data_IF_541392692883
#
_entry.id   IF_541392692883
#
_cell.length_a   1.000
_cell.length_b   1.000
_cell.length_c   1.000
_cell.angle_alpha   90.00
_cell.angle_beta   90.00
_cell.angle_gamma   90.00
#
_symmetry.space_group_name_H-M   'P 1'
#
loop_
_entity.id
_entity.type
_entity.pdbx_description
1 polymer ?
#
# COMPACT_ATOMS: atom_id res chain seq x y z
N UNK A 1 -10.53 5.12 10.79
CA UNK A 1 -10.92 3.96 10.03
C UNK A 1 -9.77 2.88 10.08
N UNK A 2 -10.00 1.44 10.61
CA UNK A 2 -9.26 0.40 10.16
C UNK A 2 -9.37 -0.48 9.09
N UNK A 3 -8.16 -0.65 8.64
CA UNK A 3 -8.57 -1.64 7.42
C UNK A 3 -7.51 -2.36 7.43
N UNK A 4 -8.00 -3.74 7.27
CA UNK A 4 -6.57 -4.96 6.84
C UNK A 4 -6.58 -4.70 4.94
N UNK A 5 -5.16 -5.38 5.02
CA UNK A 5 -4.91 -5.15 3.68
C UNK A 5 -4.29 -6.41 3.04
N UNK A 6 -4.65 -7.40 2.30
CA UNK A 6 -3.96 -8.43 1.48
C UNK A 6 -4.47 -8.82 0.49
N UNK A 7 -3.45 -8.68 -0.51
CA UNK A 7 -2.64 -8.82 -2.10
C UNK A 7 -0.97 -9.88 -2.60
N UNK A 8 -1.56 -10.52 -3.40
CA UNK A 8 -0.65 -11.58 -4.02
C UNK A 8 -0.12 -10.05 -5.64
N UNK A 9 1.22 -9.95 -5.13
CA UNK A 9 1.77 -9.58 -6.45
C UNK A 9 2.97 -9.77 -7.07
N UNK A 10 3.34 -9.76 -8.13
CA UNK A 10 4.58 -9.84 -8.88
C UNK A 10 5.33 -8.75 -8.43
N UNK A 11 6.19 -8.26 -7.96
CA UNK A 11 7.29 -7.54 -7.65
C UNK A 11 8.31 -7.37 -9.48
N UNK A 12 7.66 -6.47 -10.14
CA UNK A 12 8.60 -7.27 -11.25
C UNK A 12 8.84 -5.29 -11.87
N UNK A 13 8.61 -4.70 -11.54
CA UNK A 13 8.76 -3.10 -12.00
C UNK A 13 10.01 -2.50 -11.23
N UNK A 14 11.19 -2.38 -12.14
CA UNK A 14 12.55 -1.41 -11.52
C UNK A 14 12.07 -0.62 -10.94
N UNK A 15 12.29 -0.08 -9.50
CA UNK A 15 12.18 1.35 -8.87
C UNK A 15 13.84 1.78 -8.61
N UNK A 16 14.12 2.98 -9.34
CA UNK A 16 15.37 3.67 -9.22
C UNK A 16 16.37 2.55 -9.06
N UNK A 17 16.34 1.42 -10.12
CA UNK A 17 17.11 0.33 -10.54
C UNK A 17 18.10 -0.42 -8.81
N UNK A 18 17.27 0.06 -7.84
CA UNK A 18 17.30 -0.79 -5.93
C UNK A 18 16.45 -1.55 -5.69
N UNK A 19 15.26 -1.63 -6.20
CA UNK A 19 13.99 -2.29 -5.86
C UNK A 19 13.34 -2.53 -6.94
N UNK A 20 12.35 -3.78 -6.84
CA UNK A 20 11.33 -3.88 -7.68
C UNK A 20 9.87 -3.70 -6.87
N UNK A 21 9.30 -3.45 -7.46
CA UNK A 21 7.92 -2.98 -6.67
C UNK A 21 6.99 -3.22 -7.86
N UNK A 22 5.41 -3.11 -6.98
CA UNK A 22 4.45 -3.66 -7.25
C UNK A 22 3.45 -2.22 -7.31
N UNK A 23 2.41 -1.75 -7.85
CA UNK A 23 1.49 -0.74 -7.04
C UNK A 23 0.02 -1.28 -7.30
N UNK A 24 -0.79 -1.22 -6.58
CA UNK A 24 -2.06 -1.19 -6.50
C UNK A 24 -2.53 0.03 -6.24
N UNK A 25 -4.20 0.60 -7.28
CA UNK A 25 -4.55 1.42 -6.44
C UNK A 25 -5.86 0.59 -5.58
N UNK A 26 -5.67 1.55 -4.68
CA UNK A 26 -6.83 1.50 -3.47
C UNK A 26 -8.08 2.40 -2.93
N UNK A 27 -9.46 1.85 -3.70
CA UNK A 27 -10.35 2.98 -2.67
C UNK A 27 -10.53 3.44 -1.38
N UNK A 28 -10.91 4.13 -1.02
CA UNK A 28 -11.90 4.36 0.64
C UNK A 28 -13.13 3.91 0.43
N UNK A 29 -13.89 3.31 1.24
CA UNK A 29 -15.53 3.15 1.83
C UNK A 29 -16.12 4.31 1.80
N UNK A 30 -15.21 5.27 2.15
CA UNK A 30 -15.98 6.56 2.18
C UNK A 30 -15.16 7.70 1.26
N UNK A 31 -15.87 8.99 1.02
CA UNK A 31 -15.21 9.64 0.46
C UNK A 31 -14.99 10.82 1.72
N UNK A 32 -13.47 10.88 1.53
CA UNK A 32 -13.02 12.41 2.46
C UNK A 32 -13.43 13.87 2.26
N UNK A 33 -13.43 14.72 2.98
CA UNK A 33 -13.13 16.54 2.59
C UNK A 33 -11.76 16.47 2.37
N UNK A 34 -10.88 15.89 2.69
CA UNK A 34 -9.28 16.24 1.92
C UNK A 34 -8.98 15.06 2.40
N UNK A 35 -7.57 14.94 1.75
CA UNK A 35 -6.99 13.55 1.76
C UNK A 35 -6.40 13.61 3.30
N UNK A 36 -6.84 11.82 3.38
CA UNK A 36 -6.56 11.38 5.07
C UNK A 36 -5.27 11.09 5.13
N UNK A 37 -4.67 11.39 6.39
CA UNK A 37 -3.54 10.35 6.97
C UNK A 37 -3.67 8.76 7.16
N UNK A 38 -2.58 7.98 6.15
CA UNK A 38 -2.77 6.60 6.16
C UNK A 38 -1.28 6.40 6.84
N UNK A 39 -1.56 5.55 8.30
CA UNK A 39 -0.61 4.47 9.06
C UNK A 39 -0.52 3.27 8.05
N UNK A 40 0.59 2.81 7.79
CA UNK A 40 0.59 1.17 7.03
C UNK A 40 2.00 0.25 7.99
N UNK A 41 0.94 -0.85 8.76
CA UNK A 41 1.88 -1.52 9.31
C UNK A 41 2.24 -2.83 8.49
N UNK A 42 3.35 -3.17 8.11
CA UNK A 42 3.46 -4.77 7.16
C UNK A 42 3.11 -5.70 8.60
N UNK A 43 2.07 -6.66 7.93
CA UNK A 43 1.90 -7.56 8.86
C UNK A 43 2.67 -8.90 8.87
N UNK A 44 2.63 -9.43 7.53
CA UNK A 44 2.63 -10.76 6.83
C UNK A 44 3.42 -10.72 5.74
N UNK A 45 4.46 -11.31 5.38
CA UNK A 45 5.02 -11.84 4.02
C UNK A 45 5.88 -13.18 4.20
N UNK A 46 5.85 -13.74 2.93
CA UNK A 46 6.96 -14.42 2.26
C UNK A 46 8.34 -14.15 1.76
N UNK A 47 8.53 -12.63 2.16
CA UNK A 47 9.96 -12.51 1.73
C UNK A 47 10.18 -10.68 2.33
N UNK A 48 11.65 -10.44 2.20
CA UNK A 48 12.07 -9.57 2.42
C UNK A 48 11.48 -7.86 1.60
N UNK A 49 10.44 -7.59 2.00
CA UNK A 49 9.87 -6.44 1.59
C UNK A 49 9.52 -4.87 2.35
N UNK A 50 9.38 -4.04 1.69
CA UNK A 50 8.65 -2.62 2.66
C UNK A 50 7.17 -2.34 1.84
N UNK A 51 6.63 -1.86 2.31
CA UNK A 51 5.25 -1.16 2.06
C UNK A 51 5.18 0.37 2.50
N UNK A 52 4.52 1.09 1.59
CA UNK A 52 4.10 2.23 1.25
C UNK A 52 2.69 2.96 0.97
N UNK A 53 2.32 3.84 1.55
CA UNK A 53 1.13 4.47 0.65
C UNK A 53 1.94 5.71 -0.25
N UNK A 54 1.10 5.91 -1.41
CA UNK A 54 1.68 7.51 -2.50
C UNK A 54 0.04 7.72 -2.69
N UNK A 55 0.20 8.84 -3.41
CA UNK A 55 -1.13 9.53 -4.32
C UNK A 55 -1.92 9.32 -3.24
N UNK A 56 -2.33 10.00 -2.33
CA UNK A 56 -3.26 9.77 -1.86
C UNK A 56 -4.64 10.81 -1.70
N UNK A 57 -5.72 10.78 -1.97
CA UNK A 57 -6.77 11.61 -2.35
C UNK A 57 -7.94 11.57 -1.54
N UNK A 58 -8.93 12.32 -2.01
CA UNK A 58 -9.85 11.90 -1.01
C UNK A 58 -10.77 11.06 -0.98
N UNK A 59 -10.43 10.15 -2.35
CA UNK A 59 -11.52 8.95 -2.63
C UNK A 59 -10.77 8.05 -2.50
N UNK A 60 -9.41 7.72 -2.94
CA UNK A 60 -8.78 6.50 -2.39
C UNK A 60 -6.98 6.91 -2.51
N UNK A 61 -5.69 5.55 -2.77
CA UNK A 61 -4.81 5.87 -2.85
C UNK A 61 -3.94 4.85 -3.46
N UNK A 62 -2.81 4.81 -3.49
CA UNK A 62 -1.54 3.95 -4.46
C UNK A 62 -1.19 3.27 -2.97
N UNK A 63 -1.44 1.41 -2.97
CA UNK A 63 -0.65 1.01 -2.25
C UNK A 63 0.62 0.36 -3.09
N UNK A 64 1.68 0.63 -2.10
CA UNK A 64 3.25 -0.28 -3.52
C UNK A 64 4.10 -0.68 -2.12
N UNK A 65 4.19 -2.33 -2.52
CA UNK A 65 5.08 -3.19 -2.31
C UNK A 65 6.29 -2.47 -3.00
N UNK A 66 7.69 -3.15 -2.37
CA UNK A 66 8.60 -3.23 -2.66
C UNK A 66 9.59 -4.00 -2.23
N UNK A 67 10.85 -4.45 -2.97
CA UNK A 67 11.89 -4.95 -2.30
C UNK A 67 12.57 -5.28 -3.15
N UNK A 68 14.22 -5.51 -2.84
CA UNK A 68 15.35 -5.38 -3.84
C UNK A 68 15.43 -7.22 -4.49
N UNK A 69 14.64 -7.73 -4.49
CA UNK A 69 14.46 -9.06 -4.85
C UNK A 69 13.45 -8.96 -5.95
N UNK A 70 13.13 -9.50 -7.42
CA UNK A 70 11.99 -9.53 -8.14
C UNK A 70 11.11 -11.25 -7.62
N UNK A 71 9.92 -11.24 -7.83
CA UNK A 71 9.28 -12.26 -7.41
C UNK A 71 7.92 -12.25 -6.95
N UNK A 72 7.42 -13.41 -6.85
CA UNK A 72 5.67 -13.38 -6.05
C UNK A 72 5.97 -13.07 -4.52
N UNK A 73 5.56 -11.90 -3.89
CA UNK A 73 4.92 -11.32 -3.06
C UNK A 73 3.95 -11.48 -2.51
N UNK A 74 3.32 -11.79 -1.32
CA UNK A 74 2.63 -12.04 -0.55
C UNK A 74 2.32 -11.00 0.41
N UNK A 75 1.79 -9.62 0.51
CA UNK A 75 1.17 -8.68 1.54
C UNK A 75 0.84 -8.77 1.91
N UNK A 76 0.28 -8.77 3.68
CA UNK A 76 -0.47 -8.12 4.50
C UNK A 76 -0.13 -6.98 4.97
N UNK A 77 -0.96 -6.66 5.66
CA UNK A 77 -1.08 -5.04 5.99
C UNK A 77 -1.73 -4.41 7.26
N UNK A 78 -1.21 -3.93 8.17
CA UNK A 78 -2.78 -3.40 9.00
C UNK A 78 -2.49 -1.75 8.75
N UNK A 79 -3.59 -1.61 8.79
CA UNK A 79 -3.98 0.20 8.24
C UNK A 79 -4.74 0.99 9.24
N UNK A 80 -4.23 2.08 9.38
CA UNK A 80 -5.02 3.64 10.01
C UNK A 80 -5.21 4.36 9.29
N UNK A 81 -6.49 5.06 9.10
CA UNK A 81 -7.05 5.63 7.98
C UNK A 81 -7.61 6.96 8.80
N UNK A 82 -6.64 8.64 8.68
CA UNK A 82 -7.65 9.19 9.78
C UNK A 82 -7.69 10.33 8.96
N UNK A 83 -8.71 11.02 8.69
CA UNK A 83 -9.43 12.25 8.12
C UNK A 83 -10.72 12.62 8.43
N UNK A 84 -11.33 13.40 8.15
CA UNK A 84 -12.66 13.96 8.00
C UNK A 84 -12.99 13.62 6.92
N UNK A 85 -13.71 12.68 7.39
CA UNK A 85 -15.06 12.37 6.33
C UNK A 85 -16.06 13.20 5.78
N UNK A 86 -17.02 12.79 4.93
CA UNK A 86 -17.83 13.59 4.38
C UNK A 86 -19.46 14.21 5.48
#
# INVERSE_FOLDING_TARGET
MWSKYTWNTNLAADWYNWYFTSSAAVGFPVAFKQAPLIIVSPAKTNELYGLGVTEVTTTGYKLTAYSPKQGMCYVQADMLIIGKWK
#
